data_IF_537182074895
#
_entry.id   IF_537182074895
#
_cell.length_a   1.000
_cell.length_b   1.000
_cell.length_c   1.000
_cell.angle_alpha   90.00
_cell.angle_beta   90.00
_cell.angle_gamma   90.00
#
_symmetry.space_group_name_H-M   'P 1'
#
loop_
_entity.id
_entity.type
_entity.pdbx_description
1 polymer ?
#
# COMPACT_ATOMS: atom_id res chain seq x y z
N UNK A 1 -24.63 27.35 -25.46
CA UNK A 1 -23.11 26.68 -25.72
C UNK A 1 -23.06 25.35 -24.95
N UNK A 2 -22.50 24.54 -26.28
CA UNK A 2 -22.43 22.96 -25.93
C UNK A 2 -21.39 22.74 -25.38
N UNK A 3 -21.30 22.05 -23.68
CA UNK A 3 -20.47 21.91 -22.95
C UNK A 3 -19.93 20.81 -23.38
N UNK A 4 -18.93 20.27 -24.41
CA UNK A 4 -18.31 19.64 -24.84
C UNK A 4 -17.40 18.50 -23.29
N UNK A 5 -18.32 17.54 -23.15
CA UNK A 5 -18.00 17.07 -22.13
C UNK A 5 -16.64 16.02 -22.27
N UNK A 6 -15.63 17.09 -20.92
CA UNK A 6 -13.86 16.86 -21.26
C UNK A 6 -14.26 15.36 -20.91
N UNK A 7 -12.85 14.67 -21.54
CA UNK A 7 -12.82 13.12 -21.40
C UNK A 7 -11.68 13.05 -19.53
N UNK A 8 -12.21 12.22 -18.71
CA UNK A 8 -11.82 11.96 -17.69
C UNK A 8 -10.41 11.22 -17.46
N UNK A 9 -9.27 11.95 -17.23
CA UNK A 9 -7.78 10.70 -17.62
C UNK A 9 -7.23 10.80 -15.90
N UNK A 10 -6.76 9.63 -15.93
CA UNK A 10 -5.79 9.14 -14.61
C UNK A 10 -4.17 9.10 -14.89
N UNK A 11 -3.45 9.65 -14.47
CA UNK A 11 -1.88 9.55 -14.86
C UNK A 11 -1.54 8.60 -14.31
N UNK A 12 -0.89 7.16 -14.91
CA UNK A 12 -0.25 6.16 -13.89
C UNK A 12 1.24 6.29 -14.35
N UNK A 13 2.10 6.33 -13.56
CA UNK A 13 4.04 6.15 -13.60
C UNK A 13 3.75 5.02 -13.15
N UNK A 14 4.42 4.08 -13.81
CA UNK A 14 5.18 2.94 -13.45
C UNK A 14 6.92 3.25 -13.37
N UNK A 15 7.36 2.85 -12.15
CA UNK A 15 8.99 2.87 -12.58
C UNK A 15 9.56 2.38 -11.10
N UNK A 16 10.60 2.26 -11.10
CA UNK A 16 11.85 1.76 -9.86
C UNK A 16 11.61 2.97 -8.73
N UNK A 17 11.97 4.77 -9.22
CA UNK A 17 11.34 5.21 -8.07
C UNK A 17 12.82 4.97 -7.03
N UNK A 18 13.72 4.73 -7.15
CA UNK A 18 15.22 4.48 -6.26
C UNK A 18 16.23 5.58 -6.56
N UNK A 19 15.77 6.60 -5.85
CA UNK A 19 14.72 7.02 -5.05
C UNK A 19 13.78 7.88 -5.78
N UNK A 20 12.89 8.41 -5.38
CA UNK A 20 11.86 9.34 -6.30
C UNK A 20 12.68 10.56 -6.05
N UNK A 21 12.40 11.13 -7.22
CA UNK A 21 12.95 12.73 -6.98
C UNK A 21 12.05 14.02 -7.54
N UNK A 22 12.63 15.14 -7.98
CA UNK A 22 11.50 16.16 -8.14
C UNK A 22 11.33 15.80 -9.18
N UNK A 23 11.96 15.47 -10.25
CA UNK A 23 11.51 15.21 -11.98
C UNK A 23 10.49 14.71 -11.87
N UNK A 24 11.01 13.16 -11.06
CA UNK A 24 9.06 12.56 -11.10
C UNK A 24 7.93 13.10 -10.95
N UNK A 25 8.50 14.34 -9.72
CA UNK A 25 7.30 14.75 -9.67
C UNK A 25 6.33 16.03 -10.46
N UNK A 26 7.44 16.59 -10.82
CA UNK A 26 7.34 17.25 -12.36
C UNK A 26 6.72 16.89 -13.31
N UNK A 27 7.17 15.36 -13.42
CA UNK A 27 6.08 14.75 -14.62
C UNK A 27 4.98 14.98 -14.56
N UNK A 28 4.60 14.78 -13.60
CA UNK A 28 3.11 14.55 -13.14
C UNK A 28 2.47 15.87 -13.71
N UNK A 29 3.32 17.14 -12.91
CA UNK A 29 2.10 18.61 -13.54
C UNK A 29 2.76 19.25 -14.38
N UNK A 30 3.98 18.84 -15.16
CA UNK A 30 3.76 18.80 -16.83
C UNK A 30 2.40 18.17 -17.62
N UNK A 31 2.63 16.81 -17.49
CA UNK A 31 1.69 15.98 -17.59
C UNK A 31 -0.08 16.73 -17.61
N UNK A 32 -0.04 16.72 -16.48
CA UNK A 32 -1.61 17.40 -16.38
C UNK A 32 -1.60 18.86 -16.78
N UNK A 33 -0.86 19.14 -16.89
CA UNK A 33 -0.96 20.89 -17.79
C UNK A 33 -0.82 20.63 -18.98
N UNK A 34 -0.56 19.88 -19.69
CA UNK A 34 -0.35 19.64 -20.90
C UNK A 34 -1.50 19.15 -21.41
N UNK A 35 -2.37 18.25 -20.68
CA UNK A 35 -3.81 17.37 -20.69
C UNK A 35 -4.81 18.49 -20.53
N UNK A 36 -4.53 19.31 -19.88
CA UNK A 36 -5.59 20.57 -19.67
C UNK A 36 -5.69 21.62 -20.38
N UNK A 37 -4.69 21.89 -21.21
CA UNK A 37 -3.93 22.78 -22.11
C UNK A 37 -4.87 22.24 -23.09
N UNK A 38 -5.11 20.83 -23.80
CA UNK A 38 -5.38 20.57 -24.96
C UNK A 38 -7.32 20.77 -25.26
N UNK A 39 -7.97 21.17 -23.81
CA UNK A 39 -9.32 21.58 -24.06
C UNK A 39 -10.42 20.36 -23.91
N UNK A 40 -9.76 18.97 -24.08
CA UNK A 40 -10.41 17.93 -24.26
C UNK A 40 -10.36 17.17 -23.00
N UNK A 41 -9.38 17.37 -22.21
CA UNK A 41 -8.76 16.21 -21.41
C UNK A 41 -9.29 16.79 -19.89
N UNK A 42 -9.33 16.19 -18.87
CA UNK A 42 -9.81 16.24 -17.24
C UNK A 42 -8.89 15.70 -16.51
N UNK A 43 -7.45 15.92 -16.30
CA UNK A 43 -6.31 14.98 -15.11
C UNK A 43 -7.49 15.07 -13.82
N UNK A 44 -7.93 13.81 -13.23
CA UNK A 44 -8.73 13.89 -11.78
C UNK A 44 -7.81 12.74 -11.10
N UNK A 45 -6.20 12.03 -11.39
CA UNK A 45 -5.37 11.87 -10.43
C UNK A 45 -4.13 11.21 -11.20
N UNK A 46 -3.66 11.17 -10.28
CA UNK A 46 -2.15 10.63 -10.81
C UNK A 46 -1.43 9.38 -9.61
N UNK A 47 -1.39 8.37 -9.81
CA UNK A 47 -0.78 7.20 -9.67
C UNK A 47 1.00 7.20 -9.57
N UNK A 48 1.43 7.28 -8.80
CA UNK A 48 2.79 6.48 -8.52
C UNK A 48 2.51 4.70 -8.58
N UNK A 49 3.41 3.59 -9.13
CA UNK A 49 3.34 2.77 -8.93
C UNK A 49 4.44 2.42 -8.78
N UNK A 50 5.16 1.83 -7.86
CA UNK A 50 6.60 1.69 -7.76
C UNK A 50 6.84 -0.07 -8.05
N UNK A 51 7.61 -0.23 -8.94
CA UNK A 51 8.14 -1.57 -9.48
C UNK A 51 8.20 -2.72 -8.04
N UNK A 52 7.57 -4.03 -8.10
CA UNK A 52 8.55 -4.87 -7.25
C UNK A 52 9.49 -5.08 -7.59
N UNK A 53 10.12 -5.75 -6.29
CA UNK A 53 11.79 -6.21 -5.90
C UNK A 53 11.80 -7.50 -6.81
N UNK A 54 10.85 -8.24 -7.32
CA UNK A 54 10.84 -9.73 -8.66
C UNK A 54 11.25 -9.13 -9.72
N UNK A 55 11.71 -7.38 -9.99
CA UNK A 55 12.32 -6.96 -11.53
C UNK A 55 13.54 -7.28 -11.32
N UNK A 56 14.32 -7.85 -9.69
CA UNK A 56 15.73 -7.64 -9.74
C UNK A 56 16.97 -6.66 -10.71
N UNK A 57 16.11 -5.47 -10.89
CA UNK A 57 17.22 -4.29 -11.21
C UNK A 57 18.54 -4.40 -10.51
N UNK A 58 19.77 -4.30 -10.95
CA UNK A 58 20.95 -4.23 -10.23
C UNK A 58 20.85 -2.95 -9.34
N UNK A 59 21.28 -2.98 -8.03
CA UNK A 59 21.02 -1.56 -7.17
C UNK A 59 19.63 -1.24 -6.85
N UNK A 60 18.60 -1.95 -7.52
CA UNK A 60 17.34 -1.49 -6.88
C UNK A 60 17.11 -1.75 -5.21
N UNK A 61 16.97 -0.66 -4.52
CA UNK A 61 16.42 -0.94 -2.70
C UNK A 61 15.25 -1.83 -1.99
N UNK A 62 15.14 -2.37 -1.42
CA UNK A 62 14.03 -3.02 -0.82
C UNK A 62 12.49 -1.86 -1.53
N UNK A 63 11.28 -2.57 -1.96
CA UNK A 63 10.04 -1.72 -2.50
C UNK A 63 9.42 -0.71 -1.15
N UNK A 64 9.23 -2.00 0.25
CA UNK A 64 8.79 -0.92 1.16
C UNK A 64 9.60 0.55 1.79
N UNK A 65 10.88 0.64 1.54
CA UNK A 65 11.61 1.97 1.41
C UNK A 65 11.02 2.85 0.55
N UNK A 66 11.20 2.03 -1.16
CA UNK A 66 10.92 3.17 -2.22
C UNK A 66 9.52 4.13 -2.13
N UNK A 67 8.42 2.81 -1.39
CA UNK A 67 7.09 3.04 -1.24
C UNK A 67 7.13 4.55 -0.23
N UNK A 68 7.21 4.27 1.05
CA UNK A 68 7.61 5.39 2.02
C UNK A 68 8.42 6.09 1.46
N UNK A 69 9.48 6.55 0.70
CA UNK A 69 9.79 7.56 0.13
C UNK A 69 9.19 8.27 -0.78
N UNK A 70 8.16 7.48 -1.90
CA UNK A 70 7.28 8.21 -2.58
C UNK A 70 5.99 8.99 -1.77
N UNK A 71 5.22 8.27 -1.11
CA UNK A 71 4.40 8.66 0.47
C UNK A 71 4.51 10.20 0.88
N UNK A 72 6.07 9.73 0.98
CA UNK A 72 6.43 11.17 1.90
C UNK A 72 6.63 12.08 0.29
N UNK A 73 7.33 12.14 -0.52
CA UNK A 73 7.28 12.51 -1.34
C UNK A 73 5.89 13.48 -2.00
N UNK A 74 4.90 12.32 -1.81
CA UNK A 74 3.47 13.12 -2.12
C UNK A 74 2.36 13.08 -1.25
N UNK A 75 3.47 13.78 -0.15
CA UNK A 75 2.45 13.49 1.34
C UNK A 75 1.79 15.11 0.74
N UNK A 76 2.39 16.14 0.39
CA UNK A 76 1.60 17.12 0.39
C UNK A 76 0.86 17.77 -1.38
N UNK A 77 0.49 16.62 -1.85
CA UNK A 77 0.23 16.71 -3.05
C UNK A 77 -1.12 16.14 -2.81
N UNK A 78 -1.99 17.14 -3.69
CA UNK A 78 -3.51 16.39 -3.58
C UNK A 78 -4.30 15.55 -4.70
N UNK A 79 -3.39 15.67 -5.26
CA UNK A 79 -4.20 14.51 -6.84
C UNK A 79 -3.41 13.33 -7.45
N UNK A 80 -1.64 13.51 -6.63
CA UNK A 80 -1.02 12.85 -6.98
C UNK A 80 -0.89 11.37 -5.79
N UNK A 81 -0.95 10.27 -5.91
CA UNK A 81 -1.05 8.97 -5.13
C UNK A 81 0.08 8.00 -5.43
N UNK A 82 0.68 6.95 -3.95
CA UNK A 82 0.90 5.94 -4.21
C UNK A 82 -0.21 4.75 -4.35
N UNK A 83 0.13 3.72 -5.00
CA UNK A 83 -0.28 2.96 -5.29
C UNK A 83 0.57 1.78 -4.94
N UNK A 84 0.52 0.63 -3.84
CA UNK A 84 1.43 -0.69 -3.50
C UNK A 84 0.67 -1.98 -4.27
N UNK A 85 -0.04 -1.83 -5.30
CA UNK A 85 -0.39 -3.59 -5.71
C UNK A 85 0.72 -4.18 -6.52
N UNK A 86 1.13 -3.11 -7.30
CA UNK A 86 2.78 -3.64 -8.38
C UNK A 86 3.50 -4.25 -7.62
N UNK A 87 3.88 -3.09 -6.18
CA UNK A 87 4.98 -3.94 -5.36
C UNK A 87 4.81 -4.90 -4.91
N UNK A 88 3.49 -5.42 -4.09
CA UNK A 88 3.55 -6.43 -3.52
C UNK A 88 2.84 -7.98 -4.05
N UNK A 89 3.29 -7.80 -5.81
CA UNK A 89 3.00 -9.09 -6.44
C UNK A 89 4.46 -9.29 -5.97
N UNK A 90 3.88 -11.09 -6.33
CA UNK A 90 5.15 -11.86 -5.94
C UNK A 90 6.47 -12.30 -6.80
N UNK A 91 5.87 -11.87 -8.29
CA UNK A 91 6.69 -11.92 -9.78
C UNK A 91 6.55 -10.45 -10.01
N UNK A 92 7.51 -10.41 -11.13
CA UNK A 92 7.48 -9.41 -11.97
C UNK A 92 6.46 -8.88 -12.49
N UNK A 93 5.59 -7.56 -13.05
CA UNK A 93 4.24 -7.63 -13.74
C UNK A 93 4.81 -7.03 -15.01
N UNK A 94 4.35 -6.96 -16.08
CA UNK A 94 4.21 -6.10 -17.21
C UNK A 94 3.18 -4.96 -16.88
N UNK A 95 3.88 -3.72 -17.52
CA UNK A 95 3.13 -2.83 -17.48
C UNK A 95 2.01 -2.63 -17.83
N UNK A 96 1.43 -3.33 -19.06
CA UNK A 96 0.35 -3.82 -19.26
C UNK A 96 -0.83 -4.25 -18.53
N UNK A 97 -0.32 -4.75 -17.93
CA UNK A 97 -1.10 -5.91 -16.75
C UNK A 97 -1.57 -5.18 -15.75
N UNK A 98 -0.14 -3.90 -14.87
CA UNK A 98 -0.51 -3.21 -14.09
C UNK A 98 -2.07 -2.08 -14.41
N UNK A 99 -2.01 -1.76 -15.86
CA UNK A 99 -2.43 -0.68 -16.12
C UNK A 99 -4.13 -0.93 -16.76
N UNK A 100 -3.91 -2.60 -16.34
CA UNK A 100 -5.32 -3.31 -17.14
C UNK A 100 -5.92 -3.22 -15.37
N UNK A 101 -5.40 -3.19 -14.03
CA UNK A 101 -5.66 -3.48 -12.94
C UNK A 101 -6.08 -2.56 -12.51
N UNK A 102 -5.62 -1.01 -12.91
CA UNK A 102 -5.80 -0.08 -12.62
C UNK A 102 -7.39 0.82 -13.07
N UNK A 103 -7.29 0.50 -14.23
CA UNK A 103 -8.65 0.30 -15.22
C UNK A 103 -9.82 -0.26 -14.88
N UNK A 104 -9.27 -1.40 -14.44
CA UNK A 104 -10.67 -2.24 -13.42
C UNK A 104 -10.66 -2.00 -12.53
N UNK A 105 -9.83 -1.78 -11.61
CA UNK A 105 -10.06 -1.17 -10.31
C UNK A 105 -10.84 0.62 -10.53
N UNK A 106 -10.77 1.21 -11.27
CA UNK A 106 -11.57 2.61 -11.64
C UNK A 106 -13.30 2.32 -12.21
N UNK A 107 -13.15 1.09 -12.46
CA UNK A 107 -14.25 0.65 -13.31
C UNK A 107 -15.55 0.15 -11.89
N UNK A 108 -14.63 -0.74 -10.76
CA UNK A 108 -15.19 -1.23 -10.20
C UNK A 108 -15.33 -0.23 -8.78
N UNK A 109 -15.03 0.68 -8.88
CA UNK A 109 -15.64 2.27 -7.84
C UNK A 109 -15.97 2.68 -8.27
N UNK A 110 -16.77 2.69 -9.50
CA UNK A 110 -17.87 3.57 -9.77
C UNK A 110 -19.06 2.69 -9.74
N UNK A 111 -18.75 1.69 -9.11
CA UNK A 111 -20.09 1.25 -8.66
C UNK A 111 -20.16 1.53 -7.49
N UNK A 112 -21.64 1.91 -7.08
CA UNK A 112 -21.96 2.20 -5.33
C UNK A 112 -22.77 1.00 -4.76
N UNK A 113 -22.18 -0.03 -4.22
CA UNK A 113 -22.83 -1.09 -3.55
C UNK A 113 -23.22 -0.18 -2.42
N UNK A 114 -24.94 -0.57 -2.06
CA UNK A 114 -25.33 -0.08 -0.80
C UNK A 114 -24.75 -1.28 0.53
N UNK A 115 -24.02 -0.15 1.84
CA UNK A 115 -23.48 -1.00 2.42
C UNK A 115 -24.72 -1.94 3.28
N UNK A 116 -23.96 -3.42 3.21
CA UNK A 116 -24.20 -4.40 4.12
C UNK A 116 -23.00 -4.40 4.74
N UNK A 117 -22.75 -4.33 5.95
CA UNK A 117 -21.58 -4.17 6.46
C UNK A 117 -22.03 -5.60 7.53
N UNK A 118 -20.37 -7.02 7.50
CA UNK A 118 -20.94 -8.15 8.20
C UNK A 118 -20.17 -7.72 9.72
N UNK A 119 -21.37 -7.66 10.25
CA UNK A 119 -20.62 -7.31 12.09
C UNK A 119 -19.90 -8.45 12.56
N UNK A 120 -18.66 -7.50 12.68
CA UNK A 120 -17.82 -8.40 13.73
C UNK A 120 -17.83 -9.11 14.74
N UNK A 121 -17.86 -10.30 14.26
CA UNK A 121 -17.96 -11.61 15.63
C UNK A 121 -17.09 -11.23 17.21
N UNK A 122 -17.25 -10.85 17.99
CA UNK A 122 -16.17 -10.42 19.12
C UNK A 122 -16.16 -12.29 19.60
N UNK A 123 -14.77 -12.81 20.03
CA UNK A 123 -14.61 -14.10 20.74
C UNK A 123 -15.16 -14.30 22.12
N UNK A 124 -16.02 -14.46 22.44
CA UNK A 124 -16.74 -14.94 24.09
C UNK A 124 -15.29 -15.25 25.10
N UNK A 125 -14.78 -14.68 26.07
CA UNK A 125 -14.29 -14.86 27.09
C UNK A 125 -14.62 -15.18 28.20
N UNK A 126 -14.89 -16.92 28.03
CA UNK A 126 -15.11 -17.62 29.24
C UNK A 126 -14.64 -17.92 30.53
N UNK A 127 -14.33 -17.25 31.60
CA UNK A 127 -14.01 -17.63 32.88
C UNK A 127 -14.81 -18.90 33.03
N UNK A 128 -14.17 -19.75 33.81
CA UNK A 128 -14.63 -20.70 35.44
C UNK A 128 -13.35 -21.05 36.24
N UNK A 129 -13.79 -20.97 37.52
CA UNK A 129 -12.94 -20.62 38.74
C UNK A 129 -13.51 -22.27 38.77
N UNK A 130 -12.26 -22.71 39.94
CA UNK A 130 -11.83 -23.35 40.86
C UNK A 130 -12.28 -24.68 41.43
N UNK A 131 -11.88 -25.56 41.22
CA UNK A 131 -12.40 -26.66 42.65
C UNK A 131 -10.63 -26.93 43.18
N UNK A 132 -10.60 -26.67 45.00
CA UNK A 132 -9.45 -26.75 45.58
C UNK A 132 -9.41 -28.51 45.87
N UNK A 133 -8.48 -29.34 45.91
CA UNK A 133 -8.02 -30.21 46.70
C UNK A 133 -6.21 -30.02 47.61
N UNK A 134 -6.30 -29.70 48.85
CA UNK A 134 -5.25 -30.17 49.63
C UNK A 134 -4.73 -31.21 49.59
N UNK A 135 -3.53 -31.60 49.59
CA UNK A 135 -2.62 -32.11 50.20
C UNK A 135 -1.46 -31.28 50.60
N UNK A 136 -0.47 -31.98 51.80
CA UNK A 136 0.27 -30.75 52.51
C UNK A 136 1.67 -31.51 52.84
N UNK A 137 2.55 -30.15 53.23
CA UNK A 137 4.18 -30.48 52.88
C UNK A 137 5.08 -31.10 53.37
N UNK A 138 5.98 -31.10 53.85
CA UNK A 138 7.14 -30.49 52.99
C UNK A 138 8.83 -30.84 53.42
N UNK A 139 9.57 -30.36 52.12
CA UNK A 139 11.25 -30.51 52.99
C UNK A 139 12.14 -29.86 51.73
N UNK A 140 12.99 -29.38 53.03
CA UNK A 140 14.03 -28.15 52.60
C UNK A 140 14.97 -28.23 51.44
N UNK A 141 15.46 -26.99 50.76
CA UNK A 141 16.29 -26.43 49.93
C UNK A 141 18.01 -27.17 49.98
N UNK A 142 18.18 -27.03 48.50
CA UNK A 142 19.94 -27.37 48.47
C UNK A 142 20.12 -25.80 47.76
N UNK A 143 20.90 -25.33 48.12
CA UNK A 143 21.71 -23.95 47.75
C UNK A 143 23.42 -24.65 46.63
N UNK A 144 23.85 -23.67 45.64
CA UNK A 144 24.60 -24.09 44.91
C UNK A 144 26.35 -23.99 45.38
N UNK A 145 27.16 -25.25 44.40
CA UNK A 145 28.24 -25.08 44.49
C UNK A 145 29.07 -24.37 43.54
N UNK A 146 30.46 -24.20 43.20
CA UNK A 146 30.77 -23.57 42.46
C UNK A 146 31.75 -23.86 41.77
N UNK A 147 32.45 -22.52 40.59
CA UNK A 147 32.90 -22.81 39.41
C UNK A 147 34.65 -23.81 39.75
N UNK A 148 34.91 -24.26 39.05
CA UNK A 148 36.71 -24.56 38.88
C UNK A 148 37.11 -25.22 37.38
N UNK A 149 37.92 -24.20 36.90
CA UNK A 149 38.82 -24.80 35.76
C UNK A 149 38.51 -24.94 34.46
#
# INVERSE_FOLDING_TARGET
>A
MDSSKKTEVVLLACGSFNPITNMHLRLFELAKDYMHATGKYSVIKGIISPVGDAYKKKGLIPAHHRIIMAELATKNSHWVEVDTWESLQKEWVETVKVLRYHQEKLATGSCSYPQSSPALEKPGRKRKWADQKQDSSPQKPQEPKPTGL
#
